data_IF_692405506849
#
_entry.id   IF_692405506849
#
_cell.length_a   1.000
_cell.length_b   1.000
_cell.length_c   1.000
_cell.angle_alpha   90.00
_cell.angle_beta   90.00
_cell.angle_gamma   90.00
#
_symmetry.space_group_name_H-M   'P 1'
#
loop_
_entity.id
_entity.type
_entity.pdbx_description
1 polymer ?
#
# COMPACT_ATOMS: atom_id res chain seq x y z
N UNK A 1 -30.35 6.43 -6.34
CA UNK A 1 -29.62 5.66 -7.05
C UNK A 1 -28.55 5.61 -5.87
N UNK A 2 -28.09 4.35 -5.71
CA UNK A 2 -27.05 4.23 -3.91
C UNK A 2 -25.74 4.28 -4.38
N UNK A 3 -25.31 5.47 -3.74
CA UNK A 3 -24.30 6.07 -3.10
C UNK A 3 -23.25 4.31 -2.96
N UNK A 4 -22.19 4.25 -3.79
CA UNK A 4 -20.78 3.47 -2.96
C UNK A 4 -20.15 4.45 -2.03
N UNK A 5 -19.56 3.76 -0.57
CA UNK A 5 -18.82 4.50 0.20
C UNK A 5 -17.23 4.23 -0.13
N UNK A 6 -16.75 4.57 -1.15
CA UNK A 6 -15.72 4.59 -1.29
C UNK A 6 -15.26 4.84 -0.59
N UNK A 7 -14.96 6.00 -0.03
CA UNK A 7 -14.05 6.48 1.31
C UNK A 7 -14.19 5.67 2.31
N UNK A 8 -14.55 4.99 2.85
CA UNK A 8 -15.35 3.92 4.14
C UNK A 8 -14.71 2.75 4.01
N UNK A 9 -14.63 2.22 2.41
CA UNK A 9 -13.67 1.05 1.86
C UNK A 9 -12.29 1.54 2.18
N UNK A 10 -11.81 2.42 1.77
CA UNK A 10 -10.44 2.73 1.61
C UNK A 10 -9.97 2.68 2.84
N UNK A 11 -10.15 3.79 3.95
CA UNK A 11 -10.25 3.63 5.32
C UNK A 11 -9.68 2.09 6.07
N UNK A 12 -10.66 1.17 5.66
CA UNK A 12 -11.10 -0.12 6.43
C UNK A 12 -9.61 -1.17 5.39
N UNK A 13 -8.75 -0.52 4.08
CA UNK A 13 -7.88 -0.88 3.47
C UNK A 13 -6.62 -0.59 4.02
N UNK A 14 -6.91 0.72 4.39
CA UNK A 14 -5.49 1.43 5.54
C UNK A 14 -5.23 1.18 6.72
N UNK A 15 -6.90 0.84 7.54
CA UNK A 15 -6.22 0.25 8.68
C UNK A 15 -5.97 -1.30 8.72
N UNK A 16 -5.93 -2.28 7.91
CA UNK A 16 -5.35 -3.19 7.23
C UNK A 16 -3.90 -3.14 7.50
N UNK A 17 -3.24 -2.23 6.37
CA UNK A 17 -2.26 -2.07 6.05
C UNK A 17 -1.48 -1.06 7.63
N UNK A 18 -2.17 -0.09 8.14
CA UNK A 18 -1.17 0.59 9.01
C UNK A 18 -1.36 -0.18 10.34
N UNK A 19 -2.20 -1.29 10.78
CA UNK A 19 -1.88 -2.93 11.66
C UNK A 19 -0.93 -3.52 11.38
N UNK A 20 -0.98 -4.09 10.02
CA UNK A 20 -0.08 -4.90 9.59
C UNK A 20 1.43 -4.59 9.59
N UNK A 21 1.24 -3.12 8.98
CA UNK A 21 3.00 -2.72 9.55
C UNK A 21 3.31 -2.76 10.99
N UNK A 22 2.30 -2.28 11.93
CA UNK A 22 2.57 -1.90 13.33
C UNK A 22 3.01 -3.57 13.86
N UNK A 23 2.40 -4.54 13.47
CA UNK A 23 3.19 -5.99 13.29
C UNK A 23 4.21 -6.67 13.09
N UNK A 24 4.66 -6.05 12.24
CA UNK A 24 5.94 -6.03 11.23
C UNK A 24 6.95 -5.19 12.42
N UNK A 25 6.88 -3.67 12.61
CA UNK A 25 7.26 -3.01 13.50
C UNK A 25 7.74 -3.81 15.37
N UNK A 26 6.70 -4.54 15.61
CA UNK A 26 6.84 -4.83 16.99
C UNK A 26 7.75 -6.25 16.22
N UNK A 27 7.43 -6.53 15.73
CA UNK A 27 8.54 -7.86 15.37
C UNK A 27 10.15 -7.59 14.69
N UNK A 28 10.51 -6.14 14.51
CA UNK A 28 11.58 -5.57 13.88
C UNK A 28 12.06 -5.95 12.23
N UNK A 29 11.14 -6.59 11.96
CA UNK A 29 10.96 -6.96 10.37
C UNK A 29 12.06 -7.77 10.15
N UNK A 30 12.29 -9.34 10.93
CA UNK A 30 13.00 -10.12 10.79
C UNK A 30 12.61 -11.11 9.73
N UNK A 31 13.92 -11.65 9.12
CA UNK A 31 13.79 -12.26 7.72
C UNK A 31 14.27 -13.63 8.01
N UNK A 32 15.60 -13.70 9.00
CA UNK A 32 15.97 -14.76 9.46
C UNK A 32 16.57 -14.93 10.96
N UNK A 33 16.43 -15.61 11.53
CA UNK A 33 16.95 -15.97 13.22
C UNK A 33 17.02 -17.45 13.32
N UNK A 34 18.24 -17.20 13.90
CA UNK A 34 18.79 -18.50 14.01
C UNK A 34 18.22 -19.19 15.42
N UNK A 35 17.87 -19.99 15.80
CA UNK A 35 17.17 -20.81 17.00
C UNK A 35 18.40 -21.60 17.52
N UNK A 36 18.73 -21.73 18.65
CA UNK A 36 19.91 -22.44 19.28
C UNK A 36 19.08 -23.87 19.15
N UNK A 37 19.93 -25.03 18.76
CA UNK A 37 19.35 -25.93 18.76
C UNK A 37 18.79 -26.74 20.07
N UNK A 38 17.65 -27.10 19.84
CA UNK A 38 16.57 -28.04 21.69
C UNK A 38 16.48 -29.45 21.46
N UNK A 39 17.20 -30.28 21.96
CA UNK A 39 16.64 -31.73 21.50
C UNK A 39 15.42 -32.15 21.77
N UNK A 40 14.78 -31.40 22.52
CA UNK A 40 13.71 -31.72 23.02
C UNK A 40 12.34 -31.03 21.88
N UNK A 41 12.91 -30.09 21.50
CA UNK A 41 12.16 -29.54 20.20
C UNK A 41 11.54 -30.41 19.11
N UNK A 42 10.45 -30.63 18.71
CA UNK A 42 10.24 -31.32 17.44
C UNK A 42 10.25 -30.34 16.21
N UNK A 43 10.45 -31.02 14.82
CA UNK A 43 10.90 -29.85 13.92
C UNK A 43 9.91 -29.29 13.82
N UNK A 44 8.31 -29.81 13.88
CA UNK A 44 7.03 -29.19 13.32
C UNK A 44 7.03 -27.86 14.57
N UNK A 45 7.47 -28.30 16.03
CA UNK A 45 7.35 -27.04 17.03
C UNK A 45 8.29 -25.97 16.47
N UNK A 46 9.73 -26.49 16.06
CA UNK A 46 10.72 -25.72 15.42
C UNK A 46 10.27 -24.83 14.54
N UNK A 47 9.68 -24.74 13.53
CA UNK A 47 8.96 -24.56 12.29
C UNK A 47 8.08 -23.56 12.54
N UNK A 48 6.71 -24.00 13.37
CA UNK A 48 5.96 -22.75 13.83
C UNK A 48 6.40 -21.59 14.87
N UNK A 49 7.56 -22.06 15.97
CA UNK A 49 8.27 -21.24 16.38
C UNK A 49 9.12 -20.45 15.74
N UNK A 50 9.54 -21.05 14.45
CA UNK A 50 10.70 -19.44 13.43
C UNK A 50 9.25 -18.84 13.02
N UNK A 51 8.29 -19.60 12.53
CA UNK A 51 6.98 -18.73 11.32
C UNK A 51 6.48 -17.90 12.30
N UNK A 52 6.07 -17.73 13.91
CA UNK A 52 5.51 -17.40 14.61
C UNK A 52 6.15 -15.56 14.66
N UNK A 53 7.34 -15.78 15.03
CA UNK A 53 8.78 -14.78 15.24
C UNK A 53 9.07 -14.13 13.67
N UNK A 54 8.79 -14.68 12.54
CA UNK A 54 8.88 -14.27 11.48
C UNK A 54 8.02 -13.59 10.63
N UNK A 55 6.37 -13.99 10.88
CA UNK A 55 5.54 -14.18 9.89
C UNK A 55 4.88 -12.57 9.77
N UNK A 56 5.45 -11.87 9.97
CA UNK A 56 5.25 -10.40 9.71
C UNK A 56 6.62 -9.62 9.94
N UNK A 57 7.20 -10.12 8.33
CA UNK A 57 7.78 -9.50 7.77
C UNK A 57 7.90 -9.14 6.52
N UNK A 58 8.90 -8.09 6.06
CA UNK A 58 8.08 -7.99 4.36
C UNK A 58 8.14 -8.91 3.65
N UNK A 59 9.07 -10.04 3.63
CA UNK A 59 8.91 -11.33 3.17
C UNK A 59 7.64 -12.19 2.93
N UNK A 60 7.26 -12.00 4.22
CA UNK A 60 6.15 -13.00 4.15
C UNK A 60 4.44 -11.66 3.53
N UNK A 61 4.65 -10.31 3.82
CA UNK A 61 3.39 -9.91 4.42
C UNK A 61 3.56 -8.70 3.55
N UNK A 62 4.90 -8.52 2.97
CA UNK A 62 4.98 -6.67 2.01
C UNK A 62 4.32 -6.63 0.79
N UNK A 63 4.41 -7.65 -0.11
CA UNK A 63 3.29 -7.29 -0.85
C UNK A 63 1.89 -7.59 -0.77
N UNK A 64 1.29 -8.17 0.05
CA UNK A 64 -0.29 -7.99 0.40
C UNK A 64 -0.37 -6.82 0.97
N UNK A 65 0.71 -6.33 1.79
CA UNK A 65 0.37 -4.92 2.63
C UNK A 65 0.74 -3.45 1.77
N UNK A 66 1.46 -3.83 0.29
CA UNK A 66 1.09 -2.48 -0.85
C UNK A 66 -0.03 -3.13 -1.69
N UNK A 67 -0.25 -3.99 -1.49
CA UNK A 67 -1.64 -4.44 -2.63
C UNK A 67 -2.66 -3.64 -1.91
N UNK A 68 -3.08 -4.02 -0.65
CA UNK A 68 -4.07 -2.84 0.18
C UNK A 68 -3.62 -1.44 0.26
N UNK A 69 -2.36 -1.11 0.32
CA UNK A 69 -2.28 0.59 0.27
C UNK A 69 -2.60 0.93 -0.83
N UNK A 70 -2.07 0.26 -2.03
CA UNK A 70 -2.42 0.91 -3.56
C UNK A 70 -4.21 1.05 -3.69
N UNK A 71 -4.57 -0.35 -3.06
CA UNK A 71 -6.25 -0.44 -3.66
C UNK A 71 -7.03 0.22 -2.53
N UNK A 72 -6.24 0.67 -1.57
CA UNK A 72 -7.28 2.01 -0.68
C UNK A 72 -7.10 3.01 -1.21
N UNK A 73 -5.54 3.33 -2.09
CA UNK A 73 -5.66 4.66 -2.93
C UNK A 73 -6.54 5.10 -3.54
N UNK A 74 -6.85 3.87 -4.80
CA UNK A 74 -7.78 3.99 -5.72
C UNK A 74 -9.03 4.40 -4.95
N UNK A 75 -9.52 3.39 -4.27
CA UNK A 75 -11.03 3.89 -3.63
C UNK A 75 -10.72 5.60 -2.94
N UNK A 76 -9.99 6.07 -2.27
CA UNK A 76 -9.54 6.67 -1.80
C UNK A 76 -9.74 8.26 -3.16
N UNK A 77 -9.27 7.87 -4.37
CA UNK A 77 -9.22 9.02 -4.98
C UNK A 77 -10.43 9.09 -5.74
N UNK A 78 -11.14 7.67 -6.14
CA UNK A 78 -12.57 7.66 -6.69
C UNK A 78 -13.71 8.36 -5.35
N UNK A 79 -13.45 8.15 -4.64
CA UNK A 79 -14.19 8.94 -2.66
C UNK A 79 -14.22 10.41 -3.18
N UNK A 80 -12.96 10.99 -3.61
CA UNK A 80 -12.50 12.34 -3.48
C UNK A 80 -13.16 12.71 -5.20
N UNK A 81 -13.15 12.30 -5.83
CA UNK A 81 -14.00 12.54 -7.20
C UNK A 81 -15.58 12.08 -7.30
N UNK A 82 -16.28 11.17 -6.50
CA UNK A 82 -17.92 11.32 -6.24
C UNK A 82 -17.69 12.18 -5.29
N UNK A 83 -17.03 12.86 -4.58
CA UNK A 83 -17.29 14.41 -3.56
C UNK A 83 -17.38 15.40 -4.47
N UNK A 84 -17.56 15.23 -5.32
CA UNK A 84 -16.93 16.74 -6.05
C UNK A 84 -18.28 16.37 -7.86
N UNK A 85 -18.53 15.59 -7.94
CA UNK A 85 -19.52 14.83 -9.16
C UNK A 85 -18.50 14.59 -10.59
N UNK A 86 -17.39 13.93 -10.26
CA UNK A 86 -16.48 13.97 -11.15
C UNK A 86 -16.04 12.73 -11.52
N UNK A 87 -16.69 11.82 -10.87
CA UNK A 87 -16.20 10.25 -10.77
C UNK A 87 -16.40 9.76 -12.44
N UNK A 88 -15.46 9.00 -12.84
CA UNK A 88 -15.44 8.43 -14.54
C UNK A 88 -16.09 7.37 -14.57
N UNK A 89 -16.82 6.89 -15.89
CA UNK A 89 -17.41 6.53 -16.29
C UNK A 89 -16.96 4.85 -16.72
N UNK A 90 -15.92 5.29 -17.05
CA UNK A 90 -14.63 3.91 -17.26
C UNK A 90 -13.85 3.68 -16.03
N UNK A 91 -14.08 2.11 -15.90
CA UNK A 91 -13.48 1.35 -14.96
C UNK A 91 -12.21 0.95 -15.51
N UNK A 92 -11.63 1.36 -14.70
CA UNK A 92 -9.52 1.24 -14.50
C UNK A 92 -9.03 1.44 -13.29
N UNK A 93 -8.28 0.81 -12.89
CA UNK A 93 -7.34 0.97 -12.03
C UNK A 93 -5.76 1.72 -12.13
N UNK A 94 -6.22 2.45 -13.36
CA UNK A 94 -4.85 3.41 -13.25
C UNK A 94 -5.13 4.84 -12.12
N UNK A 95 -4.22 4.48 -11.33
CA UNK A 95 -3.97 5.41 -10.33
C UNK A 95 -4.18 7.08 -10.58
N UNK A 96 -2.85 7.03 -11.88
CA UNK A 96 -2.30 8.46 -12.69
C UNK A 96 -3.61 8.93 -13.16
N UNK A 97 -4.37 8.17 -13.91
CA UNK A 97 -5.67 9.03 -14.23
C UNK A 97 -6.57 9.53 -13.11
N UNK A 98 -6.62 8.69 -12.45
CA UNK A 98 -7.50 9.44 -11.42
C UNK A 98 -6.88 10.81 -10.35
N UNK A 99 -5.15 10.62 -10.39
CA UNK A 99 -5.14 11.79 -9.53
C UNK A 99 -4.93 13.19 -10.58
N UNK A 100 -4.63 13.02 -11.71
CA UNK A 100 -4.46 14.02 -12.91
C UNK A 100 -6.08 14.78 -13.04
N UNK A 101 -7.24 14.13 -12.92
CA UNK A 101 -8.80 14.43 -12.40
C UNK A 101 -8.76 15.65 -11.25
N UNK A 102 -7.93 14.70 -10.35
CA UNK A 102 -7.83 15.20 -8.99
C UNK A 102 -7.37 16.82 -9.12
N UNK A 103 -6.21 16.73 -9.85
CA UNK A 103 -5.25 17.95 -9.91
C UNK A 103 -5.18 19.55 -11.19
N UNK A 104 -6.43 18.70 -12.18
CA UNK A 104 -7.22 19.64 -12.86
C UNK A 104 -8.29 20.45 -12.15
N UNK A 105 -8.20 19.52 -11.27
CA UNK A 105 -9.59 20.30 -10.00
C UNK A 105 -9.42 20.69 -9.06
N UNK A 106 -7.85 21.29 -8.68
CA UNK A 106 -7.37 21.54 -7.96
C UNK A 106 -7.72 22.41 -6.71
N UNK A 107 -8.64 23.41 -7.31
CA UNK A 107 -9.28 24.61 -6.91
C UNK A 107 -10.46 24.28 -6.15
N UNK A 108 -10.88 22.82 -5.75
CA UNK A 108 -11.65 22.28 -4.97
C UNK A 108 -11.26 21.91 -3.59
N UNK A 109 -10.02 21.05 -4.01
CA UNK A 109 -9.15 20.65 -2.68
C UNK A 109 -8.58 21.46 -2.22
N UNK A 110 -7.70 21.19 -1.07
CA UNK A 110 -7.13 21.62 -0.05
C UNK A 110 -5.61 21.22 -1.26
N UNK A 111 -4.50 21.94 -0.78
CA UNK A 111 -3.40 21.28 -1.51
C UNK A 111 -2.60 20.51 -0.76
N UNK A 112 -2.83 19.68 0.82
CA UNK A 112 -2.27 18.90 1.41
C UNK A 112 -2.94 17.51 0.62
N UNK A 113 -4.25 17.18 0.03
CA UNK A 113 -4.91 16.33 -0.74
C UNK A 113 -3.57 16.01 -1.50
N UNK A 114 -3.64 16.87 -2.93
CA UNK A 114 -2.71 16.93 -3.70
C UNK A 114 -1.47 16.46 -3.51
N UNK A 115 -0.80 17.05 -2.96
CA UNK A 115 0.71 17.10 -2.21
C UNK A 115 1.12 15.49 -1.60
N UNK A 116 -0.10 15.31 -0.89
CA UNK A 116 0.05 13.92 0.00
C UNK A 116 -0.30 12.59 -0.83
N UNK A 117 -1.05 12.65 -2.07
CA UNK A 117 -1.12 11.42 -2.73
C UNK A 117 -0.66 11.46 -4.06
N UNK A 118 0.35 12.75 -4.21
CA UNK A 118 1.38 12.96 -5.42
C UNK A 118 2.56 12.26 -4.87
N UNK A 119 3.10 12.40 -3.91
CA UNK A 119 4.01 11.65 -3.22
C UNK A 119 4.00 10.51 -3.09
N UNK A 120 2.76 9.69 -3.39
CA UNK A 120 2.82 8.40 -3.34
C UNK A 120 2.67 7.74 -4.81
N UNK A 121 2.47 8.57 -5.85
CA UNK A 121 2.54 8.27 -7.32
C UNK A 121 4.09 8.45 -7.89
N UNK A 122 4.79 9.50 -7.40
CA UNK A 122 6.23 9.72 -8.50
C UNK A 122 7.27 9.17 -7.32
N UNK A 123 8.19 9.66 -8.02
CA UNK A 123 9.72 8.88 -7.34
C UNK A 123 10.07 9.18 -6.13
N UNK A 124 9.01 9.83 -5.17
CA UNK A 124 9.40 9.84 -3.71
C UNK A 124 9.16 8.88 -3.11
N UNK A 125 7.97 8.05 -3.86
CA UNK A 125 7.82 6.53 -3.26
C UNK A 125 8.79 5.43 -3.01
N UNK A 126 8.89 5.06 -1.86
CA UNK A 126 10.11 3.92 -1.27
C UNK A 126 9.80 3.04 -2.09
N UNK A 127 8.77 2.76 -2.90
CA UNK A 127 8.87 1.55 -3.78
C UNK A 127 9.01 1.74 -5.50
N UNK A 128 9.04 3.24 -5.46
CA UNK A 128 9.38 3.48 -7.34
C UNK A 128 10.28 2.30 -7.87
N UNK A 129 11.10 1.85 -7.21
CA UNK A 129 12.50 1.15 -7.66
C UNK A 129 11.16 -0.72 -7.86
N UNK A 130 10.61 -0.88 -7.33
CA UNK A 130 10.06 -1.92 -7.72
C UNK A 130 8.92 -1.98 -9.12
N UNK A 131 8.55 -0.87 -9.47
CA UNK A 131 8.04 -0.84 -10.16
C UNK A 131 8.74 -0.61 -11.71
N UNK A 132 9.67 0.37 -11.32
CA UNK A 132 10.98 0.46 -12.40
C UNK A 132 11.37 -1.10 -12.82
N UNK A 133 11.95 -1.77 -11.65
CA UNK A 133 12.34 -3.42 -11.92
C UNK A 133 11.97 -4.21 -12.79
N UNK A 134 10.65 -4.11 -12.69
CA UNK A 134 9.65 -4.49 -13.33
C UNK A 134 9.25 -4.16 -14.95
N UNK A 135 9.58 -2.68 -15.20
CA UNK A 135 9.76 -2.36 -16.46
C UNK A 135 7.97 -1.82 -16.59
N UNK A 136 8.10 -1.23 -15.48
CA UNK A 136 6.34 -0.66 -15.10
C UNK A 136 6.12 0.53 -14.39
N UNK A 137 4.85 0.70 -13.92
CA UNK A 137 4.41 1.91 -13.11
C UNK A 137 3.67 1.91 -12.52
N UNK A 138 3.07 2.87 -11.32
CA UNK A 138 2.03 2.64 -10.29
C UNK A 138 0.69 2.18 -10.89
N UNK A 139 0.49 2.46 -11.80
CA UNK A 139 -1.43 2.29 -12.57
C UNK A 139 -0.80 0.63 -12.89
N UNK A 140 0.04 -0.48 -13.21
CA UNK A 140 -0.19 -1.73 -12.71
C UNK A 140 -0.25 -2.29 -11.41
N UNK A 141 0.09 -1.55 -10.48
CA UNK A 141 -0.32 -2.16 -8.94
C UNK A 141 -1.16 -3.21 -9.03
N UNK A 142 -1.98 -3.45 -9.71
CA UNK A 142 -3.47 -4.17 -9.17
C UNK A 142 -3.27 -5.77 -10.04
N UNK A 143 -2.18 -5.64 -10.84
CA UNK A 143 -1.54 -6.77 -11.53
C UNK A 143 -0.21 -7.27 -10.72
N UNK A 144 0.82 -6.52 -10.67
CA UNK A 144 1.76 -6.53 -10.56
C UNK A 144 2.17 -7.11 -8.81
N UNK A 145 1.21 -6.52 -7.81
CA UNK A 145 1.16 -7.14 -6.75
C UNK A 145 0.17 -8.34 -6.48
N UNK A 146 -0.69 -8.35 -7.28
CA UNK A 146 -1.71 -10.01 -7.29
C UNK A 146 -1.16 -10.92 -7.75
N UNK A 147 -0.64 -10.86 -8.54
CA UNK A 147 -0.01 -12.12 -9.44
C UNK A 147 1.36 -12.14 -9.50
N UNK A 148 2.05 -13.58 -9.38
CA UNK A 148 3.92 -13.66 -9.91
C UNK A 148 3.81 -13.26 -11.37
N UNK A 149 2.76 -13.00 -12.49
CA UNK A 149 3.20 -13.30 -13.95
C UNK A 149 2.07 -12.01 -14.29
N UNK A 150 2.90 -11.49 -15.06
CA UNK A 150 1.96 -10.97 -16.40
C UNK A 150 1.17 -11.64 -17.09
N UNK A 151 0.11 -10.83 -17.49
CA UNK A 151 -0.70 -12.15 -18.69
C UNK A 151 -0.08 -12.38 -20.07
N UNK A 152 1.13 -11.77 -20.24
CA UNK A 152 2.14 -12.53 -20.90
C UNK A 152 3.29 -13.74 -20.95
N UNK A 153 2.95 -13.86 -19.83
CA UNK A 153 4.14 -15.04 -19.00
C UNK A 153 5.31 -14.49 -18.62
N UNK A 154 5.77 -13.07 -18.32
CA UNK A 154 6.47 -12.46 -17.71
C UNK A 154 6.33 -12.37 -16.19
N UNK A 155 7.58 -13.10 -15.24
CA UNK A 155 7.53 -13.30 -13.80
C UNK A 155 7.67 -11.78 -13.49
N UNK A 156 7.42 -11.37 -12.24
CA UNK A 156 7.63 -10.13 -11.80
C UNK A 156 8.55 -10.31 -10.44
N UNK A 157 9.34 -9.59 -10.33
CA UNK A 157 10.02 -9.09 -9.67
C UNK A 157 9.94 -8.48 -8.32
N UNK A 158 9.67 -9.10 -6.61
CA UNK A 158 9.30 -8.78 -5.89
C UNK A 158 10.36 -8.48 -4.95
N UNK A 159 11.63 -8.57 -5.70
CA UNK A 159 12.98 -8.47 -4.55
C UNK A 159 13.29 -7.07 -3.78
N UNK A 160 12.89 -6.08 -5.11
CA UNK A 160 12.93 -4.81 -3.90
C UNK A 160 11.45 -4.64 -2.99
N UNK A 161 10.72 -5.56 -2.35
CA UNK A 161 9.74 -5.05 -1.68
C UNK A 161 9.90 -6.02 0.03
N UNK A 162 10.93 -7.54 -0.94
CA UNK A 162 10.86 -8.32 0.23
C UNK A 162 12.25 -9.07 0.36
N UNK A 163 12.71 -9.07 1.76
CA UNK A 163 14.26 -9.25 2.43
C UNK A 163 14.69 -7.91 2.71
N UNK A 164 14.04 -6.98 2.90
CA UNK A 164 15.03 -5.76 3.13
C UNK A 164 15.18 -5.19 4.49
N UNK A 165 14.76 -5.89 5.54
CA UNK A 165 15.24 -6.17 7.03
C UNK A 165 14.95 -4.31 7.44
N UNK A 166 15.59 -3.94 7.94
CA UNK A 166 15.24 -2.90 8.55
C UNK A 166 15.48 -1.16 7.32
N UNK A 167 15.72 -1.27 5.65
CA UNK A 167 15.74 -0.76 4.56
C UNK A 167 13.76 -1.05 4.30
N UNK A 168 13.63 -2.10 4.63
CA UNK A 168 12.17 -2.86 4.17
C UNK A 168 11.23 -2.18 5.54
N UNK A 169 11.33 -2.37 6.47
CA UNK A 169 10.41 -1.69 7.53
C UNK A 169 10.64 -0.15 7.55
N UNK A 170 11.93 0.60 7.10
CA UNK A 170 11.62 1.68 6.67
C UNK A 170 10.75 2.59 5.90
N UNK A 171 10.59 1.69 4.70
CA UNK A 171 9.63 1.78 3.47
C UNK A 171 8.21 1.32 3.67
N UNK A 172 8.01 0.71 4.59
CA UNK A 172 6.68 0.73 4.92
C UNK A 172 6.26 1.55 6.03
N UNK A 173 7.33 2.08 6.70
CA UNK A 173 6.61 3.20 8.04
C UNK A 173 6.45 4.22 7.06
N UNK A 174 7.13 4.69 5.98
CA UNK A 174 6.79 5.41 4.99
C UNK A 174 4.97 5.23 4.39
N UNK A 175 4.66 4.40 4.13
CA UNK A 175 3.42 4.03 3.47
C UNK A 175 2.60 3.85 4.65
N UNK A 176 3.03 3.50 6.05
CA UNK A 176 1.91 4.00 7.03
C UNK A 176 1.79 5.61 7.34
N UNK A 177 2.90 6.41 7.23
CA UNK A 177 2.57 7.32 7.11
C UNK A 177 2.09 8.47 5.89
N UNK A 178 2.16 8.15 4.92
CA UNK A 178 0.83 8.42 3.88
C UNK A 178 -0.29 8.02 4.03
N UNK A 179 -0.54 7.02 4.71
CA UNK A 179 -2.35 6.90 4.94
C UNK A 179 -2.47 7.60 5.35
N UNK A 180 -2.03 8.22 7.14
CA UNK A 180 -2.18 8.57 7.98
C UNK A 180 -2.64 10.56 8.00
N UNK A 181 -1.03 10.74 6.99
CA UNK A 181 -1.58 12.11 6.00
C UNK A 181 -2.67 12.77 5.14
N UNK A 182 -2.49 11.27 3.77
CA UNK A 182 -3.88 11.30 3.36
C UNK A 182 -5.34 11.25 4.11
N UNK A 183 -5.45 10.22 5.07
CA UNK A 183 -6.50 10.70 5.65
C UNK A 183 -6.76 12.02 6.26
N UNK A 184 -5.72 12.55 7.30
CA UNK A 184 -6.00 13.38 7.66
C UNK A 184 -5.73 15.05 6.86
N UNK A 185 -5.22 14.88 5.70
CA UNK A 185 -5.93 15.81 4.84
C UNK A 185 -7.42 15.75 4.14
N UNK A 186 -8.08 14.74 3.87
CA UNK A 186 -9.29 14.26 3.59
C UNK A 186 -10.54 14.88 5.03
N UNK A 187 -10.32 14.93 6.26
CA UNK A 187 -10.85 15.14 7.25
C UNK A 187 -10.86 16.67 7.24
N UNK A 188 -9.49 17.44 7.09
CA UNK A 188 -9.65 18.42 7.05
C UNK A 188 -10.32 19.07 5.96
N UNK A 189 -10.25 18.56 4.64
CA UNK A 189 -11.02 18.88 3.71
C UNK A 189 -12.43 18.82 3.72
N UNK A 190 -13.08 17.68 4.44
CA UNK A 190 -14.32 18.22 4.76
C UNK A 190 -14.88 18.90 5.76
N UNK A 191 -13.60 19.06 6.89
CA UNK A 191 -14.03 20.46 7.98
C UNK A 191 -14.29 21.76 7.04
N UNK A 192 -13.29 22.36 6.25
CA UNK A 192 -13.56 23.21 5.24
C UNK A 192 -14.76 23.41 4.74
N UNK A 193 -15.74 22.25 4.00
CA UNK A 193 -16.57 22.28 2.70
C UNK A 193 -17.79 22.73 4.28
N UNK A 194 -17.83 22.80 5.51
CA UNK A 194 -18.55 22.76 6.29
C UNK A 194 -18.65 24.46 6.97
#
# INVERSE_FOLDING_TARGET
MRRANYLGLSYQFWTLTKESINEMEKQGNKKLIMSLYDPNETDEQSHQNYYQKTKWNDFNIGVPILFNFYHGLELCMKGLLQEIGKLPTNKHHKLSDYFQIISENNSVFIPEIIVSIGKVLNSENPFYDFFKSNNSNVDNYYQLLRYPESVKGNNFLHGEIRGREQIGLNNFNSIKNSCIEIEKAIIKWFEKKT
#
